data_IF_800933562699
#
_entry.id   IF_800933562699
#
_cell.length_a   1.000
_cell.length_b   1.000
_cell.length_c   1.000
_cell.angle_alpha   90.00
_cell.angle_beta   90.00
_cell.angle_gamma   90.00
#
_symmetry.space_group_name_H-M   'P 1'
#
loop_
_entity.id
_entity.type
_entity.pdbx_description
1 polymer ?
#
# COMPACT_ATOMS: atom_id res chain seq x y z
N UNK A 1 20.58 2.96 -5.41
CA UNK A 1 22.20 3.34 -5.73
C UNK A 1 23.28 2.89 -4.91
N UNK A 2 22.23 2.48 -3.56
CA UNK A 2 23.32 1.58 -3.12
C UNK A 2 22.97 0.15 -2.93
N UNK A 3 24.08 -0.70 -3.99
CA UNK A 3 23.75 -2.01 -4.15
C UNK A 3 23.92 -3.16 -3.05
N UNK A 4 24.71 -2.79 -2.37
CA UNK A 4 25.10 -3.22 -1.16
C UNK A 4 24.82 -3.53 0.43
N UNK A 5 23.03 -2.32 0.14
CA UNK A 5 22.20 -2.26 1.13
C UNK A 5 21.17 -2.95 0.94
N UNK A 6 20.77 -4.15 2.10
CA UNK A 6 19.29 -5.06 1.61
C UNK A 6 18.29 -4.13 1.60
N UNK A 7 17.34 -4.25 0.63
CA UNK A 7 15.84 -4.16 0.51
C UNK A 7 15.23 -4.66 1.64
N UNK A 8 15.17 -6.25 0.78
CA UNK A 8 14.28 -6.92 1.65
C UNK A 8 14.06 -7.33 2.68
N UNK A 9 14.93 -6.40 3.96
CA UNK A 9 14.69 -6.55 5.20
C UNK A 9 14.15 -5.47 5.77
N UNK A 10 13.93 -4.21 5.04
CA UNK A 10 13.62 -2.90 5.01
C UNK A 10 11.80 -2.66 5.55
N UNK A 11 11.37 -2.23 6.91
CA UNK A 11 10.28 -2.66 7.02
C UNK A 11 9.40 -0.82 6.97
N UNK A 12 8.74 -0.41 6.53
CA UNK A 12 7.89 0.68 6.19
C UNK A 12 6.51 0.31 7.07
N UNK A 13 6.57 1.00 8.19
CA UNK A 13 5.79 1.11 9.33
C UNK A 13 4.60 1.74 9.27
N UNK A 14 5.24 2.80 8.83
CA UNK A 14 3.58 4.28 8.17
C UNK A 14 3.84 4.22 6.68
N UNK A 15 2.46 4.72 6.65
CA UNK A 15 2.00 5.11 5.28
C UNK A 15 2.17 6.20 4.43
N UNK A 16 2.72 7.22 5.64
CA UNK A 16 2.86 8.91 5.44
C UNK A 16 4.79 9.11 5.00
N UNK A 17 5.13 9.81 4.17
CA UNK A 17 6.23 10.30 3.62
C UNK A 17 6.65 11.74 4.07
N UNK A 18 7.65 11.87 3.87
CA UNK A 18 8.08 13.12 4.51
C UNK A 18 9.06 13.62 3.19
N UNK A 19 9.41 14.68 3.00
CA UNK A 19 10.15 15.81 2.29
C UNK A 19 10.74 16.53 3.17
N UNK A 20 12.21 15.95 3.61
CA UNK A 20 13.28 16.69 4.44
C UNK A 20 13.51 18.00 4.19
N UNK A 21 12.58 19.47 3.30
CA UNK A 21 13.40 20.36 3.19
C UNK A 21 13.59 21.01 4.52
N UNK A 22 13.20 21.15 5.62
CA UNK A 22 13.11 21.71 6.80
C UNK A 22 14.49 20.77 7.67
N UNK A 23 14.65 19.52 7.62
CA UNK A 23 16.18 19.15 8.01
C UNK A 23 17.08 19.34 7.52
N UNK A 24 16.92 19.42 6.17
CA UNK A 24 17.82 20.06 5.39
C UNK A 24 18.70 21.75 5.57
N UNK A 25 17.73 22.33 6.14
CA UNK A 25 17.80 23.35 6.74
C UNK A 25 18.14 23.34 8.09
N UNK A 26 18.59 22.07 8.84
CA UNK A 26 19.11 22.11 10.17
C UNK A 26 17.45 22.64 11.16
N UNK A 27 16.43 21.72 10.96
CA UNK A 27 15.74 22.20 12.16
C UNK A 27 14.83 20.91 11.99
N UNK A 28 15.05 20.02 13.21
CA UNK A 28 14.82 18.61 13.48
C UNK A 28 13.40 18.33 14.48
N UNK A 29 12.93 19.88 14.69
CA UNK A 29 11.87 19.36 15.95
C UNK A 29 10.41 18.79 15.18
N UNK A 30 9.57 18.05 15.77
CA UNK A 30 8.66 16.93 15.07
C UNK A 30 9.48 16.13 14.25
N UNK A 31 10.35 15.93 13.55
CA UNK A 31 10.86 15.15 12.81
C UNK A 31 10.62 13.69 13.06
N UNK A 32 9.97 12.99 12.15
CA UNK A 32 9.88 11.28 12.75
C UNK A 32 10.18 10.63 11.35
N UNK A 33 11.48 9.95 11.48
CA UNK A 33 12.64 9.29 11.05
C UNK A 33 11.61 8.40 10.03
N UNK A 34 10.83 7.78 10.63
CA UNK A 34 10.31 6.49 10.35
C UNK A 34 9.16 6.66 9.58
N UNK A 35 9.18 7.77 8.44
CA UNK A 35 9.05 7.58 7.33
C UNK A 35 10.41 7.73 5.86
N UNK A 36 9.67 7.22 4.92
CA UNK A 36 10.26 7.60 3.80
C UNK A 36 10.45 9.00 3.34
N UNK A 37 11.53 9.30 3.13
CA UNK A 37 12.34 10.51 2.87
C UNK A 37 12.06 10.65 1.43
N UNK A 38 12.05 12.01 0.79
CA UNK A 38 11.78 12.17 -0.49
C UNK A 38 12.09 13.41 -0.72
N UNK A 39 13.50 13.03 -1.72
CA UNK A 39 13.96 14.13 -2.81
C UNK A 39 13.74 14.46 -3.66
N UNK A 40 12.89 15.93 -4.06
CA UNK A 40 12.76 16.59 -4.50
C UNK A 40 13.73 17.44 -5.33
N UNK A 41 13.36 17.92 -6.63
CA UNK A 41 13.97 19.36 -6.96
C UNK A 41 14.22 20.53 -6.42
N UNK A 42 13.61 20.82 -5.28
CA UNK A 42 13.57 21.94 -4.29
C UNK A 42 14.75 21.28 -3.49
N UNK A 43 14.66 20.34 -2.66
CA UNK A 43 15.26 19.60 -1.77
C UNK A 43 16.88 19.50 -2.30
N UNK A 44 17.22 19.18 -3.71
CA UNK A 44 17.98 18.68 -4.47
C UNK A 44 18.81 20.06 -4.58
N UNK A 45 18.22 20.73 -5.28
CA UNK A 45 18.76 22.36 -5.88
C UNK A 45 18.82 23.29 -4.25
N UNK A 46 18.52 22.77 -3.18
CA UNK A 46 18.71 23.69 -1.87
C UNK A 46 19.87 22.52 -1.07
N UNK A 47 20.29 21.78 -1.59
CA UNK A 47 21.88 20.91 -1.33
C UNK A 47 22.61 21.49 -2.35
N UNK A 48 22.85 21.54 -3.31
CA UNK A 48 23.67 21.79 -4.25
C UNK A 48 24.18 23.06 -3.93
N UNK A 49 22.90 24.06 -3.37
CA UNK A 49 23.39 25.83 -3.41
C UNK A 49 24.45 25.36 -2.10
N UNK A 50 23.65 24.39 -1.16
CA UNK A 50 24.62 24.47 0.23
C UNK A 50 26.18 23.23 -0.05
N UNK A 51 26.27 22.71 -1.34
CA UNK A 51 27.66 21.96 -1.27
C UNK A 51 27.08 20.95 -0.16
N UNK A 52 28.20 19.37 -0.80
CA UNK A 52 28.21 18.31 -0.79
C UNK A 52 28.31 18.27 0.90
N UNK A 53 29.36 18.91 1.53
CA UNK A 53 29.48 18.67 2.99
C UNK A 53 28.45 18.97 3.73
N UNK A 54 28.13 20.00 3.57
CA UNK A 54 26.77 20.47 4.40
C UNK A 54 25.44 19.19 4.00
N UNK A 55 25.65 18.97 2.92
CA UNK A 55 24.76 17.75 2.50
C UNK A 55 24.84 16.46 3.24
N UNK A 56 26.08 15.86 2.81
CA UNK A 56 26.47 14.90 3.89
C UNK A 56 26.21 15.11 4.98
N UNK A 57 25.94 16.17 5.67
CA UNK A 57 25.75 16.02 7.33
C UNK A 57 24.47 16.16 7.79
N UNK A 58 23.73 16.92 6.91
CA UNK A 58 22.27 16.99 6.96
C UNK A 58 21.50 15.58 6.68
N UNK A 59 22.11 15.17 5.64
CA UNK A 59 21.93 13.62 5.87
C UNK A 59 22.22 12.55 6.56
N UNK A 60 23.26 12.74 7.32
CA UNK A 60 23.74 11.93 8.37
C UNK A 60 22.67 12.02 9.50
N UNK A 61 22.45 13.39 9.90
CA UNK A 61 21.29 13.44 11.20
C UNK A 61 19.79 13.20 10.77
N UNK A 62 19.50 13.13 9.34
CA UNK A 62 18.37 12.53 9.02
C UNK A 62 18.41 10.80 9.12
N UNK A 63 19.79 10.08 8.71
CA UNK A 63 19.88 8.69 8.59
C UNK A 63 20.15 8.55 10.59
N UNK A 64 20.90 9.04 11.26
CA UNK A 64 20.87 8.72 12.51
C UNK A 64 19.80 8.70 13.51
N UNK A 65 18.56 9.08 12.93
CA UNK A 65 17.24 10.00 13.94
C UNK A 65 17.71 10.36 15.15
N UNK A 66 16.56 10.85 15.94
CA UNK A 66 16.81 11.82 16.87
C UNK A 66 16.79 10.60 17.89
N UNK A 67 17.43 11.08 19.39
CA UNK A 67 17.67 10.14 20.34
C UNK A 67 16.62 8.10 20.62
N UNK A 68 15.93 8.60 19.69
CA UNK A 68 14.79 6.87 20.14
C UNK A 68 15.06 6.60 18.94
N UNK A 69 16.62 6.46 18.02
CA UNK A 69 16.91 5.15 17.28
C UNK A 69 15.92 4.20 16.08
N UNK A 70 15.58 5.01 15.54
CA UNK A 70 14.83 4.58 14.31
C UNK A 70 15.26 5.20 12.86
N UNK A 71 16.01 4.39 11.87
CA UNK A 71 16.33 4.38 10.96
C UNK A 71 15.43 5.10 9.88
N UNK A 72 15.14 6.51 9.04
CA UNK A 72 14.51 6.21 7.89
C UNK A 72 14.43 4.83 6.78
N UNK A 73 13.09 3.87 6.17
CA UNK A 73 13.18 2.37 5.70
C UNK A 73 14.13 3.10 4.67
N UNK A 74 13.99 4.02 3.90
CA UNK A 74 15.05 4.40 2.96
C UNK A 74 14.55 6.14 2.30
N UNK A 75 15.46 6.37 1.46
CA UNK A 75 15.37 8.01 1.11
C UNK A 75 15.69 7.63 -1.01
N UNK A 76 14.55 8.58 -1.41
CA UNK A 76 14.36 7.92 -2.85
C UNK A 76 14.44 9.82 -3.51
N UNK A 77 15.13 9.85 -4.30
CA UNK A 77 15.47 10.67 -4.89
C UNK A 77 14.88 10.46 -6.33
N UNK A 78 13.89 11.71 -7.00
CA UNK A 78 12.88 11.74 -7.99
C UNK A 78 13.38 12.58 -8.88
N UNK A 79 12.39 12.09 -10.40
CA UNK A 79 13.05 13.25 -11.35
C UNK A 79 15.02 12.46 -12.04
N UNK A 80 14.92 11.42 -11.33
CA UNK A 80 16.62 10.75 -11.93
C UNK A 80 18.06 11.66 -11.20
N UNK A 81 17.32 12.51 -10.39
CA UNK A 81 18.34 13.51 -9.89
C UNK A 81 19.60 12.38 -9.75
N UNK A 82 20.85 13.32 -9.65
CA UNK A 82 22.29 12.37 -9.55
C UNK A 82 22.32 12.08 -7.77
N UNK A 83 23.17 11.02 -7.42
CA UNK A 83 23.08 11.10 -6.06
C UNK A 83 24.68 10.71 -5.81
N UNK A 84 25.39 12.01 -5.34
CA UNK A 84 26.73 11.81 -4.86
C UNK A 84 27.43 10.72 -4.54
N UNK A 85 28.00 10.03 -4.86
CA UNK A 85 29.19 8.84 -4.26
C UNK A 85 29.14 9.12 -2.93
N UNK A 86 29.72 10.09 -1.94
CA UNK A 86 29.61 10.60 -0.71
C UNK A 86 28.26 10.06 -0.10
N UNK A 87 27.20 10.48 -0.27
CA UNK A 87 25.79 10.49 0.01
C UNK A 87 25.53 8.97 0.03
N UNK A 88 25.98 8.24 -1.12
CA UNK A 88 26.18 6.66 -1.36
C UNK A 88 27.10 5.86 -0.21
N UNK A 89 28.19 6.58 -0.17
CA UNK A 89 29.18 5.66 1.14
C UNK A 89 28.55 6.05 2.36
N UNK A 90 27.99 6.98 2.53
CA UNK A 90 27.11 7.53 4.38
C UNK A 90 26.00 6.56 4.34
N UNK A 91 24.75 6.52 3.27
CA UNK A 91 23.82 5.42 3.37
C UNK A 91 24.14 4.32 3.37
N UNK A 92 25.21 3.92 2.90
CA UNK A 92 25.73 2.46 3.08
C UNK A 92 26.17 2.08 4.64
N UNK A 93 27.15 2.81 5.30
CA UNK A 93 27.31 3.15 6.49
C UNK A 93 26.62 2.73 7.39
N UNK A 94 24.98 4.01 7.38
CA UNK A 94 23.89 3.58 8.20
C UNK A 94 22.93 2.45 7.79
N UNK A 95 23.18 1.94 6.49
CA UNK A 95 22.13 0.98 5.94
C UNK A 95 20.96 1.25 5.63
N UNK A 96 21.40 2.52 5.39
CA UNK A 96 19.96 3.52 4.47
C UNK A 96 19.83 2.90 3.26
N UNK A 97 18.73 2.65 2.63
CA UNK A 97 18.75 2.22 1.17
C UNK A 97 18.74 3.61 0.43
N UNK A 98 19.61 4.06 -0.49
CA UNK A 98 19.16 5.20 -1.46
C UNK A 98 18.31 4.50 -2.53
N UNK A 99 17.33 4.86 -2.98
CA UNK A 99 16.48 4.49 -4.40
C UNK A 99 16.50 5.75 -5.41
N UNK A 100 16.22 5.81 -6.62
CA UNK A 100 16.30 6.87 -7.44
C UNK A 100 15.00 6.43 -8.47
N UNK A 101 14.07 7.12 -8.57
CA UNK A 101 12.89 7.04 -10.07
C UNK A 101 13.52 8.11 -10.81
N UNK A 102 12.61 7.91 -12.13
CA UNK A 102 12.55 8.98 -12.61
C UNK A 102 11.63 9.60 -13.18
N UNK A 103 10.40 9.23 -12.22
CA UNK A 103 9.13 9.98 -11.70
C UNK A 103 9.35 11.24 -11.29
N UNK A 104 8.20 12.44 -11.65
CA UNK A 104 7.89 13.50 -11.05
C UNK A 104 7.71 13.10 -9.44
N UNK A 105 7.85 14.35 -8.69
CA UNK A 105 8.12 14.28 -7.46
C UNK A 105 6.54 13.89 -6.78
N UNK A 106 5.57 14.60 -7.04
CA UNK A 106 4.11 14.73 -6.51
C UNK A 106 3.04 13.53 -7.47
N UNK A 107 3.98 12.98 -8.13
CA UNK A 107 3.23 11.72 -9.06
C UNK A 107 4.07 10.74 -8.42
N UNK A 108 5.02 10.61 -8.04
CA UNK A 108 5.60 9.12 -7.00
C UNK A 108 5.02 9.26 -5.96
N UNK A 109 5.40 11.14 -5.17
CA UNK A 109 4.37 10.63 -4.04
C UNK A 109 2.99 9.86 -3.99
N UNK A 110 2.29 10.88 -4.78
CA UNK A 110 0.93 10.21 -4.42
C UNK A 110 0.70 8.70 -4.39
N UNK A 111 1.04 8.26 -5.28
CA UNK A 111 1.23 6.73 -6.06
C UNK A 111 1.69 5.56 -4.62
N UNK A 112 2.71 6.20 -4.08
CA UNK A 112 3.23 5.51 -2.91
C UNK A 112 2.91 5.55 -2.36
N UNK A 113 1.37 6.57 -1.22
CA UNK A 113 1.24 6.93 -0.20
C UNK A 113 -0.35 6.03 -0.40
N UNK A 114 -0.26 5.67 -2.29
CA UNK A 114 -1.82 5.31 -2.57
C UNK A 114 -1.27 3.71 -1.90
N UNK A 115 0.05 3.38 -2.70
CA UNK A 115 0.40 2.00 -2.28
C UNK A 115 0.45 1.86 -1.01
N UNK A 116 0.79 2.20 0.15
CA UNK A 116 1.31 2.18 1.72
C UNK A 116 -0.13 2.22 2.32
N UNK A 117 -1.07 2.99 1.85
CA UNK A 117 -2.71 2.99 2.40
C UNK A 117 -3.20 1.91 2.03
N UNK A 118 -3.13 0.92 0.77
CA UNK A 118 -3.79 -0.37 0.54
C UNK A 118 -2.77 -1.20 1.07
N UNK A 119 -1.82 -1.34 1.54
CA UNK A 119 -1.12 -2.08 1.98
C UNK A 119 -1.21 -2.66 3.29
N UNK A 120 -0.94 -1.13 3.82
CA UNK A 120 -1.13 -1.19 5.37
C UNK A 120 -2.50 -0.77 6.19
N UNK A 121 -3.78 -1.09 5.16
CA UNK A 121 -4.51 -0.78 5.36
C UNK A 121 -5.18 -1.95 6.97
N UNK A 122 -5.88 -1.74 7.79
CA UNK A 122 -6.26 -2.07 8.77
C UNK A 122 -7.39 -3.54 7.89
N UNK A 123 -7.38 -4.62 8.33
CA UNK A 123 -8.00 -5.45 7.87
C UNK A 123 -8.96 -6.02 8.89
N UNK A 124 -10.20 -7.13 8.58
CA UNK A 124 -10.73 -8.24 9.28
C UNK A 124 -11.57 -9.02 8.25
N UNK A 125 -11.95 -10.12 8.97
CA UNK A 125 -12.55 -10.81 8.10
C UNK A 125 -13.95 -11.23 8.99
N UNK A 126 -14.91 -11.59 8.19
CA UNK A 126 -17.09 -11.80 8.01
C UNK A 126 -17.21 -12.51 7.44
N UNK A 127 -17.94 -12.89 7.95
CA UNK A 127 -18.30 -14.39 7.30
C UNK A 127 -20.04 -13.69 6.69
N UNK A 128 -20.04 -14.17 5.51
CA UNK A 128 -21.09 -13.77 4.67
C UNK A 128 -20.96 -13.30 3.06
N UNK A 129 -21.28 -12.92 2.26
CA UNK A 129 -21.42 -12.97 0.53
C UNK A 129 -21.38 -11.45 0.13
N UNK A 130 -20.15 -11.27 -0.31
CA UNK A 130 -20.14 -10.10 -1.15
C UNK A 130 -20.58 -10.36 -2.53
N UNK A 131 -21.17 -9.07 -3.04
CA UNK A 131 -21.55 -9.49 -4.65
C UNK A 131 -21.73 -7.84 -4.96
N UNK A 132 -21.33 -7.70 -6.49
CA UNK A 132 -21.43 -6.65 -7.20
C UNK A 132 -23.00 -6.54 -7.41
N UNK A 133 -23.35 -5.17 -7.33
CA UNK A 133 -25.08 -5.47 -8.10
C UNK A 133 -25.03 -4.57 -8.69
N UNK A 134 -24.94 -3.79 -10.24
CA UNK A 134 -24.68 -2.98 -11.06
C UNK A 134 -23.68 -1.60 -10.54
N UNK A 135 -22.73 -2.45 -10.13
CA UNK A 135 -21.12 -1.73 -9.43
C UNK A 135 -21.25 -0.94 -8.30
N UNK A 136 -22.60 -1.40 -7.22
CA UNK A 136 -22.50 -1.07 -5.81
C UNK A 136 -22.42 -2.96 -5.26
N UNK A 137 -21.36 -2.51 -4.15
CA UNK A 137 -21.20 -4.04 -3.26
C UNK A 137 -22.17 -3.87 -1.99
N UNK A 138 -22.15 -4.89 -2.49
CA UNK A 138 -23.39 -6.00 -1.25
C UNK A 138 -22.85 -6.69 -0.52
N UNK A 139 -22.60 -6.73 0.99
CA UNK A 139 -21.87 -7.54 1.36
C UNK A 139 -23.85 -8.06 2.86
N UNK A 140 -23.89 -9.51 2.07
CA UNK A 140 -24.95 -10.47 2.08
C UNK A 140 -24.50 -11.23 3.59
N UNK A 141 -25.10 -10.78 4.91
CA UNK A 141 -24.79 -11.15 6.28
C UNK A 141 -26.14 -12.07 6.54
N UNK A 142 -25.50 -12.78 7.50
CA UNK A 142 -27.00 -13.46 8.16
C UNK A 142 -26.08 -14.77 8.71
N UNK A 143 -27.20 -15.91 9.44
CA UNK A 143 -26.74 -17.02 9.71
C UNK A 143 -26.33 -18.55 9.00
N UNK A 144 -25.59 -19.05 9.10
CA UNK A 144 -24.61 -20.30 8.43
C UNK A 144 -26.13 -20.59 8.44
N UNK A 145 -26.37 -21.27 6.60
CA UNK A 145 -27.54 -22.32 6.43
C UNK A 145 -28.78 -21.12 5.56
N UNK A 146 -28.67 -19.78 5.91
CA UNK A 146 -30.12 -19.43 5.53
C UNK A 146 -30.34 -18.81 3.77
N UNK A 147 -29.28 -19.32 3.13
CA UNK A 147 -29.31 -19.11 2.09
C UNK A 147 -28.59 -17.96 1.08
N UNK A 148 -27.71 -17.65 2.06
CA UNK A 148 -27.22 -16.54 1.22
C UNK A 148 -25.91 -16.94 -0.07
N UNK A 149 -25.61 -18.21 -0.22
CA UNK A 149 -24.58 -18.65 -1.68
C UNK A 149 -25.83 -18.67 -2.54
N UNK A 150 -26.62 -18.92 -2.03
CA UNK A 150 -27.94 -19.44 -2.84
C UNK A 150 -28.89 -18.45 -3.67
N UNK A 151 -28.44 -17.58 -3.10
CA UNK A 151 -29.28 -15.59 -3.69
C UNK A 151 -27.91 -15.02 -4.53
N UNK A 152 -26.30 -15.63 -3.69
CA UNK A 152 -25.52 -14.91 -4.65
C UNK A 152 -25.44 -15.77 -6.16
N UNK A 153 -25.97 -16.82 -6.02
CA UNK A 153 -25.91 -17.67 -7.49
C UNK A 153 -26.93 -17.25 -8.11
N UNK A 154 -28.10 -17.30 -7.85
CA UNK A 154 -29.28 -15.77 -8.63
C UNK A 154 -29.54 -14.96 -8.84
N UNK A 155 -28.30 -14.44 -8.20
CA UNK A 155 -27.97 -12.63 -8.77
C UNK A 155 -26.76 -12.58 -9.87
N UNK A 156 -26.16 -13.89 -9.65
CA UNK A 156 -24.52 -14.24 -10.64
C UNK A 156 -25.76 -14.84 -12.14
N UNK A 157 -26.86 -15.42 -12.07
CA UNK A 157 -27.98 -16.15 -12.83
C UNK A 157 -28.10 -14.41 -14.06
N UNK A 158 -28.68 -13.14 -13.17
CA UNK A 158 -29.19 -12.52 -13.10
C UNK A 158 -28.00 -11.36 -13.58
N UNK A 159 -27.06 -11.48 -14.02
CA UNK A 159 -25.63 -10.68 -14.72
C UNK A 159 -25.11 -10.14 -13.88
N UNK A 160 -24.95 -10.09 -12.29
CA UNK A 160 -24.28 -9.66 -11.03
C UNK A 160 -23.21 -10.54 -10.98
N UNK A 161 -22.05 -10.06 -10.36
CA UNK A 161 -21.05 -10.28 -10.47
C UNK A 161 -20.49 -10.97 -8.87
N UNK A 162 -20.07 -12.14 -8.33
CA UNK A 162 -19.56 -12.68 -7.14
C UNK A 162 -18.13 -12.10 -6.87
N UNK A 163 -17.91 -11.71 -5.78
CA UNK A 163 -16.62 -10.93 -4.87
C UNK A 163 -15.96 -12.41 -4.04
N UNK A 164 -16.57 -13.15 -3.07
CA UNK A 164 -16.60 -13.61 -2.53
C UNK A 164 -17.85 -14.60 -1.96
N UNK A 165 -17.66 -15.61 -1.63
CA UNK A 165 -18.61 -16.54 -0.62
C UNK A 165 -18.31 -16.64 0.48
N UNK A 166 -18.94 -16.96 1.50
CA UNK A 166 -18.69 -17.32 2.83
C UNK A 166 -18.06 -16.75 3.66
N UNK A 167 -16.36 -16.42 3.12
CA UNK A 167 -15.43 -15.40 4.04
C UNK A 167 -14.97 -14.13 2.86
N UNK A 168 -15.03 -13.19 3.93
CA UNK A 168 -15.05 -11.81 3.43
C UNK A 168 -13.56 -10.80 4.02
N UNK A 169 -12.74 -10.90 3.02
CA UNK A 169 -11.20 -9.70 4.00
C UNK A 169 -12.14 -8.47 3.49
N UNK A 170 -12.30 -7.68 4.20
CA UNK A 170 -12.03 -6.26 4.41
C UNK A 170 -11.02 -5.37 4.52
N UNK A 171 -10.53 -4.97 3.89
CA UNK A 171 -9.94 -3.64 3.96
C UNK A 171 -10.07 -2.20 4.11
N UNK A 172 -10.25 -1.47 5.20
CA UNK A 172 -10.06 -0.06 5.52
C UNK A 172 -9.07 1.02 5.04
N UNK A 173 -9.60 0.97 3.75
CA UNK A 173 -8.83 1.96 3.04
C UNK A 173 -8.78 3.36 2.77
N UNK A 174 -9.76 3.59 3.74
CA UNK A 174 -9.67 5.03 4.18
C UNK A 174 -11.01 5.57 5.60
N UNK A 175 -11.40 6.45 5.36
CA UNK A 175 -12.60 7.06 6.83
C UNK A 175 -13.96 6.86 5.82
N UNK A 176 -13.73 6.72 4.66
CA UNK A 176 -15.59 6.31 4.13
C UNK A 176 -15.31 4.99 3.06
N UNK A 177 -14.46 4.36 2.84
CA UNK A 177 -13.75 3.31 2.37
C UNK A 177 -13.47 1.98 2.51
N UNK A 178 -14.35 0.84 2.34
CA UNK A 178 -14.43 -0.76 2.74
C UNK A 178 -13.82 -1.12 1.56
N UNK A 179 -12.99 -2.06 1.27
CA UNK A 179 -12.59 -2.58 0.38
C UNK A 179 -13.05 -4.32 0.56
N UNK A 180 -13.91 -4.74 -0.06
CA UNK A 180 -14.01 -6.61 0.25
C UNK A 180 -13.40 -7.25 -0.97
N UNK A 181 -12.80 -8.25 -0.35
CA UNK A 181 -11.94 -9.19 -1.63
C UNK A 181 -12.03 -10.83 -0.79
N UNK A 182 -12.29 -11.88 -1.56
CA UNK A 182 -12.02 -13.10 -1.09
C UNK A 182 -10.35 -13.54 -0.42
N UNK A 183 -10.18 -14.36 0.08
CA UNK A 183 -9.17 -15.08 0.43
C UNK A 183 -8.42 -15.63 -0.91
N UNK A 184 -7.10 -15.91 -1.13
CA UNK A 184 -7.08 -16.37 -2.38
C UNK A 184 -7.25 -17.65 -2.77
N UNK A 185 -7.07 -18.36 -1.60
CA UNK A 185 -8.01 -19.93 -1.61
C UNK A 185 -9.23 -20.48 -2.03
N UNK A 186 -10.13 -19.45 -1.59
CA UNK A 186 -11.27 -19.52 -1.90
C UNK A 186 -12.29 -18.18 -3.51
N UNK A 187 -11.15 -17.57 -3.37
CA UNK A 187 -11.49 -16.58 -4.91
C UNK A 187 -12.15 -17.47 -5.84
N UNK A 188 -13.06 -17.11 -6.54
CA UNK A 188 -14.46 -17.66 -7.49
C UNK A 188 -15.24 -18.95 -7.15
N UNK A 189 -14.58 -19.38 -5.56
CA UNK A 189 -15.64 -20.55 -5.40
C UNK A 189 -17.29 -19.83 -4.87
N UNK A 190 -17.98 -20.92 -4.94
CA UNK A 190 -19.37 -20.47 -4.12
C UNK A 190 -19.46 -22.02 -3.60
N UNK A 191 -19.62 -22.05 -1.80
CA UNK A 191 -20.31 -23.57 -1.87
C UNK A 191 -21.84 -23.66 -2.18
N UNK A 192 -22.16 -24.55 -2.15
CA UNK A 192 -24.17 -24.98 -2.59
C UNK A 192 -23.86 -25.93 -1.37
N UNK A 193 -25.02 -25.98 -0.57
CA UNK A 193 -25.23 -27.28 -0.01
C UNK A 193 -26.35 -28.51 -0.74
N UNK A 194 -25.71 -29.66 -0.49
CA UNK A 194 -26.11 -30.95 -1.56
C UNK A 194 -25.45 -30.68 -3.13
N UNK A 195 -24.86 -29.52 -3.17
CA UNK A 195 -24.05 -30.19 -4.42
C UNK A 195 -22.48 -29.68 -4.10
N UNK A 196 -21.75 -28.96 -3.25
CA UNK A 196 -20.34 -28.98 -2.95
C UNK A 196 -20.04 -27.93 -3.67
N UNK A 197 -18.54 -27.64 -3.88
CA UNK A 197 -18.04 -26.50 -4.16
C UNK A 197 -17.58 -26.28 -5.66
N UNK A 198 -18.41 -24.91 -6.13
CA UNK A 198 -18.75 -24.79 -7.60
C UNK A 198 -18.03 -23.28 -7.95
N UNK A 199 -16.81 -23.45 -9.12
CA UNK A 199 -16.00 -22.91 -9.77
C UNK A 199 -16.84 -21.82 -10.61
N UNK A 200 -17.57 -20.96 -10.13
CA UNK A 200 -17.79 -19.49 -10.93
C UNK A 200 -17.14 -18.99 -11.81
N UNK A 201 -15.85 -18.91 -12.44
CA UNK A 201 -15.78 -17.96 -12.84
C UNK A 201 -15.72 -19.30 -14.27
N UNK A 202 -15.44 -20.74 -13.87
CA UNK A 202 -15.53 -21.68 -14.93
C UNK A 202 -16.51 -22.13 -15.21
N UNK A 203 -17.86 -21.72 -14.70
CA UNK A 203 -19.46 -22.04 -15.13
C UNK A 203 -20.44 -20.60 -16.04
N UNK A 204 -19.92 -19.37 -15.08
CA UNK A 204 -20.47 -18.71 -15.83
C UNK A 204 -19.83 -17.35 -16.35
N UNK A 205 -18.26 -17.77 -16.82
CA UNK A 205 -17.29 -16.84 -17.41
C UNK A 205 -16.58 -15.88 -17.11
N UNK A 206 -15.96 -15.46 -16.80
CA UNK A 206 -15.37 -14.22 -16.60
C UNK A 206 -15.88 -13.00 -15.88
N UNK A 207 -16.73 -12.54 -16.57
CA UNK A 207 -17.73 -11.89 -16.61
C UNK A 207 -18.55 -11.79 -15.32
N UNK A 208 -18.51 -12.64 -14.44
CA UNK A 208 -19.63 -13.14 -13.49
C UNK A 208 -18.57 -13.03 -12.35
N UNK A 209 -17.31 -12.91 -12.07
CA UNK A 209 -16.25 -12.43 -11.18
C UNK A 209 -15.83 -11.48 -11.17
N UNK A 210 -15.45 -10.83 -9.92
CA UNK A 210 -14.34 -9.62 -9.93
C UNK A 210 -13.78 -9.83 -8.15
N UNK A 211 -12.49 -9.79 -8.56
CA UNK A 211 -11.53 -9.68 -7.77
C UNK A 211 -11.84 -8.85 -6.60
N UNK A 212 -12.13 -7.53 -6.30
CA UNK A 212 -12.26 -6.62 -5.02
C UNK A 212 -13.41 -6.03 -5.51
N UNK A 213 -14.44 -5.73 -4.37
CA UNK A 213 -15.53 -4.42 -4.54
C UNK A 213 -15.63 -3.74 -3.04
N UNK A 214 -15.78 -2.17 -3.54
CA UNK A 214 -16.23 -1.48 -2.37
C UNK A 214 -17.16 -1.73 -2.01
N UNK A 215 -17.53 -1.94 -0.35
CA UNK A 215 -18.93 -2.10 0.00
C UNK A 215 -19.69 -0.81 0.40
N UNK A 216 -20.58 -0.92 0.03
CA UNK A 216 -21.50 0.13 -0.36
C UNK A 216 -22.87 -0.17 0.67
N UNK A 217 -23.06 -1.22 0.84
CA UNK A 217 -24.48 -2.18 1.71
C UNK A 217 -24.24 -3.15 2.65
N UNK A 218 -24.93 -2.88 3.49
CA UNK A 218 -24.92 -4.45 4.58
C UNK A 218 -26.00 -4.83 4.86
#
# INVERSE_FOLDING_TARGET
>A
CTPNVPIDDVKVTQSDVNRPALQLAGFFDYFDSNRIQIIGQVEYTYMEQKGVEYSVQMLEEIMCGSEKSTKPPCIVFCRNLPVDDRLIELATKYQVPILRTKRATNEFMADLIQCLNYNMAPRCTVHGVLVDIYGEGILIMGESGIGKSEVALELIHRGHRLVSDDVVEIKRINESTLLGSAPDITRHFIELRGIGIIDVKTLFGVSSVKDTQNIDLV
#
